data_IF_413566202792
#
_entry.id   IF_413566202792
#
_cell.length_a   1.000
_cell.length_b   1.000
_cell.length_c   1.000
_cell.angle_alpha   90.00
_cell.angle_beta   90.00
_cell.angle_gamma   90.00
#
_symmetry.space_group_name_H-M   'P 1'
#
loop_
_entity.id
_entity.type
_entity.pdbx_description
1 polymer ?
#
# COMPACT_ATOMS: atom_id res chain seq x y z
N UNK A 1 -15.22 14.81 70.79
CA UNK A 1 -13.96 14.61 70.17
C UNK A 1 -13.77 14.24 68.39
N UNK A 2 -12.97 15.57 67.90
CA UNK A 2 -12.62 15.93 66.89
C UNK A 2 -11.44 15.01 66.37
N UNK A 3 -12.30 14.04 65.10
CA UNK A 3 -11.21 13.33 64.21
C UNK A 3 -11.01 14.50 62.77
N UNK A 4 -9.63 15.20 62.59
CA UNK A 4 -9.09 15.24 61.79
C UNK A 4 -9.09 15.10 59.92
N UNK A 5 -9.87 15.55 59.56
CA UNK A 5 -9.90 15.63 58.18
C UNK A 5 -8.68 15.87 57.25
N UNK A 6 -7.29 15.22 57.64
CA UNK A 6 -6.18 15.46 57.45
C UNK A 6 -5.46 14.39 57.05
N UNK A 7 -5.15 13.00 56.08
CA UNK A 7 -4.30 12.01 56.57
C UNK A 7 -5.18 11.39 55.11
N UNK A 8 -5.48 11.85 53.72
CA UNK A 8 -5.83 10.63 52.82
C UNK A 8 -5.50 11.18 50.98
N UNK A 9 -4.50 12.07 51.14
CA UNK A 9 -3.76 12.52 50.27
C UNK A 9 -2.23 12.44 49.83
N UNK A 10 -2.01 11.15 49.82
CA UNK A 10 -0.47 11.23 49.09
C UNK A 10 -0.11 9.63 49.14
N UNK A 11 -0.44 9.45 47.96
CA UNK A 11 -0.67 8.35 47.55
C UNK A 11 -1.35 7.86 45.87
N UNK A 12 -1.27 8.18 45.16
CA UNK A 12 -1.72 8.16 43.86
C UNK A 12 -0.77 9.29 43.20
N UNK A 13 0.59 9.16 43.42
CA UNK A 13 1.50 9.70 42.24
C UNK A 13 1.70 8.40 41.82
N UNK A 14 1.40 7.51 40.88
CA UNK A 14 2.02 6.66 40.55
C UNK A 14 1.89 6.74 39.02
N UNK A 15 3.41 7.43 38.60
CA UNK A 15 3.64 6.86 37.37
C UNK A 15 2.70 6.91 35.77
N UNK A 16 2.22 8.20 35.69
CA UNK A 16 2.35 8.13 34.07
C UNK A 16 3.21 9.20 33.51
N UNK A 17 4.19 8.63 33.38
CA UNK A 17 5.12 8.69 32.41
C UNK A 17 4.69 8.61 31.09
N UNK A 18 3.66 10.05 31.06
CA UNK A 18 3.74 10.84 29.39
C UNK A 18 5.47 10.44 28.97
N UNK A 19 5.33 9.72 28.06
CA UNK A 19 6.65 9.81 27.22
C UNK A 19 6.07 10.94 26.59
N UNK A 20 6.57 11.88 26.98
CA UNK A 20 6.29 13.48 26.23
C UNK A 20 7.16 13.55 24.77
N UNK A 21 6.67 13.34 23.84
CA UNK A 21 6.61 13.24 22.46
C UNK A 21 7.68 14.52 22.73
N UNK A 22 8.87 14.36 21.86
CA UNK A 22 9.64 15.54 21.48
C UNK A 22 8.86 16.22 21.27
N UNK A 23 8.92 17.47 21.71
CA UNK A 23 8.31 19.21 21.63
C UNK A 23 9.02 19.65 20.67
N UNK A 24 8.83 18.73 19.53
CA UNK A 24 10.24 19.74 18.36
C UNK A 24 9.51 21.48 18.27
N UNK A 25 10.08 22.25 18.43
CA UNK A 25 10.28 23.36 18.19
C UNK A 25 9.69 23.49 16.64
N UNK A 26 8.84 24.12 16.56
CA UNK A 26 7.77 24.24 15.14
C UNK A 26 8.86 24.16 13.86
N UNK A 27 9.04 23.19 13.28
CA UNK A 27 10.22 22.92 12.39
C UNK A 27 9.75 22.75 11.12
N UNK A 28 10.02 23.99 10.57
CA UNK A 28 9.60 24.31 8.90
C UNK A 28 9.21 22.94 7.94
N UNK A 29 8.62 22.56 7.50
CA UNK A 29 8.70 21.62 5.88
C UNK A 29 9.58 22.63 4.95
N UNK A 30 11.02 21.69 4.49
CA UNK A 30 11.58 21.98 3.66
C UNK A 30 10.50 22.13 2.10
N UNK A 31 9.96 20.91 2.13
CA UNK A 31 9.36 20.62 0.54
C UNK A 31 7.89 19.77 1.60
N UNK A 32 6.50 19.99 0.49
CA UNK A 32 5.33 19.44 0.79
C UNK A 32 5.26 18.62 -0.73
N UNK A 33 4.91 17.37 -0.58
CA UNK A 33 4.52 17.09 -2.12
C UNK A 33 3.03 16.29 -2.20
N UNK A 34 2.67 15.62 -3.22
CA UNK A 34 1.75 15.02 -3.18
C UNK A 34 2.19 13.44 -3.88
N UNK A 35 1.76 12.26 -3.26
CA UNK A 35 2.13 10.75 -4.69
C UNK A 35 0.69 10.17 -4.72
N UNK A 36 0.58 10.12 -5.67
CA UNK A 36 -0.76 8.92 -6.41
C UNK A 36 -0.13 8.03 -7.24
N UNK A 37 -0.50 7.08 -7.24
CA UNK A 37 -0.82 6.07 -8.27
C UNK A 37 -1.71 5.16 -8.90
N UNK A 38 -1.74 4.25 -9.87
CA UNK A 38 -2.95 3.56 -10.17
C UNK A 38 -4.17 4.18 -10.48
N UNK A 39 -3.79 5.76 -11.42
CA UNK A 39 -5.18 6.03 -11.55
C UNK A 39 -6.04 5.79 -12.79
N UNK A 40 -5.40 4.83 -13.16
CA UNK A 40 -6.08 4.24 -14.61
C UNK A 40 -7.26 4.87 -15.31
N UNK A 41 -7.01 6.08 -15.98
CA UNK A 41 -7.52 6.88 -16.27
C UNK A 41 -7.77 6.54 -17.58
N UNK A 42 -9.37 6.14 -18.00
CA UNK A 42 -9.89 5.38 -19.27
C UNK A 42 -10.72 4.30 -18.50
N UNK A 43 -10.64 3.96 -17.76
CA UNK A 43 -10.83 2.74 -17.23
C UNK A 43 -12.18 2.65 -16.83
N UNK A 44 -12.93 3.59 -15.75
CA UNK A 44 -13.97 3.91 -15.58
C UNK A 44 -14.38 5.90 -15.49
N UNK A 45 -15.06 6.62 -15.94
CA UNK A 45 -15.44 7.72 -15.96
C UNK A 45 -14.93 8.02 -14.46
N UNK A 46 -15.28 7.36 -13.11
CA UNK A 46 -15.01 7.77 -12.22
C UNK A 46 -13.81 7.94 -11.76
N UNK A 47 -12.73 7.39 -12.77
CA UNK A 47 -11.27 7.43 -12.75
C UNK A 47 -10.61 8.93 -12.66
N UNK A 48 -10.90 9.96 -14.16
CA UNK A 48 -11.18 10.98 -13.97
C UNK A 48 -11.17 11.97 -13.05
N UNK A 49 -12.41 11.26 -12.34
CA UNK A 49 -13.13 12.48 -11.34
C UNK A 49 -12.20 12.22 -9.75
N UNK A 50 -11.88 11.21 -9.82
CA UNK A 50 -11.02 10.52 -8.60
C UNK A 50 -9.77 11.37 -8.44
N UNK A 51 -8.80 11.24 -9.39
CA UNK A 51 -7.74 12.24 -10.05
C UNK A 51 -8.11 13.93 -9.70
N UNK A 52 -9.08 14.26 -10.21
CA UNK A 52 -9.40 15.49 -9.75
C UNK A 52 -9.30 15.89 -8.21
N UNK A 53 -10.19 15.02 -7.84
CA UNK A 53 -10.25 15.43 -6.17
C UNK A 53 -8.91 15.06 -5.61
N UNK A 54 -8.21 14.07 -5.90
CA UNK A 54 -6.72 13.92 -5.62
C UNK A 54 -6.08 15.59 -5.71
N UNK A 55 -5.95 16.08 -7.33
CA UNK A 55 -5.01 16.72 -7.47
C UNK A 55 -5.71 18.53 -7.05
N UNK A 56 -6.59 18.23 -6.87
CA UNK A 56 -7.34 19.56 -5.61
C UNK A 56 -7.45 19.96 -4.37
N UNK A 57 -6.97 18.29 -3.71
CA UNK A 57 -6.08 18.29 -2.54
C UNK A 57 -4.80 18.97 -2.22
N UNK A 58 -4.18 18.34 -3.19
CA UNK A 58 -2.42 18.90 -3.44
C UNK A 58 -2.57 20.49 -3.60
N UNK A 59 -3.55 20.73 -4.10
CA UNK A 59 -3.25 22.22 -4.43
C UNK A 59 -3.82 22.85 -3.42
N UNK A 60 -4.88 22.67 -2.64
CA UNK A 60 -5.18 23.11 -1.60
C UNK A 60 -3.98 23.24 -0.58
N UNK A 61 -3.53 22.17 -0.56
CA UNK A 61 -2.55 21.77 1.13
C UNK A 61 -1.11 22.60 0.39
N UNK A 62 -1.09 23.00 -0.27
CA UNK A 62 0.32 23.83 -1.16
C UNK A 62 1.50 22.92 -1.44
N UNK A 63 1.47 21.81 -2.06
CA UNK A 63 2.10 20.87 -2.62
C UNK A 63 3.03 21.33 -3.40
N UNK A 64 4.03 21.45 -3.73
CA UNK A 64 5.43 21.69 -4.67
C UNK A 64 5.30 20.66 -5.73
N UNK A 65 5.62 19.80 -5.70
CA UNK A 65 6.01 18.53 -6.85
C UNK A 65 4.30 17.43 -6.61
N UNK A 66 3.93 17.18 -7.42
CA UNK A 66 3.26 15.85 -7.15
C UNK A 66 4.12 14.57 -7.86
N UNK A 67 4.34 13.43 -7.41
CA UNK A 67 4.66 12.11 -8.17
C UNK A 67 3.19 11.62 -8.65
N UNK A 68 3.69 10.97 -9.92
CA UNK A 68 2.81 9.60 -9.70
C UNK A 68 3.64 8.22 -10.02
N UNK A 69 3.48 7.34 -9.24
CA UNK A 69 4.35 6.17 -9.13
C UNK A 69 3.80 5.04 -10.27
N UNK A 70 2.93 5.51 -11.80
CA UNK A 70 2.75 4.79 -12.52
C UNK A 70 1.11 4.39 -12.89
N UNK A 71 0.82 3.79 -13.45
CA UNK A 71 -0.61 3.71 -13.96
C UNK A 71 -1.30 4.88 -14.20
N UNK A 72 -1.20 5.40 -14.95
CA UNK A 72 -1.72 7.17 -14.59
C UNK A 72 -2.57 6.87 -15.85
N UNK A 73 -2.71 5.99 -17.10
CA UNK A 73 -3.74 5.28 -18.09
C UNK A 73 -4.17 4.27 -17.65
N UNK A 74 -5.18 3.93 -18.49
CA UNK A 74 -5.63 2.29 -18.13
C UNK A 74 -5.13 1.50 -19.19
N UNK A 75 -4.79 2.24 -20.22
CA UNK A 75 -4.79 1.48 -22.09
C UNK A 75 -3.60 1.93 -22.37
N UNK A 76 -2.71 3.17 -22.18
CA UNK A 76 -1.62 3.80 -22.66
C UNK A 76 -1.68 4.78 -23.88
N UNK A 77 -3.14 5.29 -23.78
CA UNK A 77 -3.13 6.30 -24.71
C UNK A 77 -2.94 7.55 -24.97
N UNK A 78 -2.41 8.46 -26.00
CA UNK A 78 -2.28 9.85 -25.66
C UNK A 78 -3.81 10.74 -25.47
N UNK A 79 -5.30 10.18 -25.91
CA UNK A 79 -6.13 10.35 -25.35
C UNK A 79 -6.51 10.79 -24.48
N UNK A 80 -6.27 9.01 -23.33
CA UNK A 80 -6.05 9.34 -21.98
C UNK A 80 -5.48 10.07 -21.22
N UNK A 81 -4.45 10.03 -21.81
CA UNK A 81 -3.34 11.03 -20.99
C UNK A 81 -4.23 12.81 -21.64
N UNK A 82 -4.62 12.71 -22.40
CA UNK A 82 -5.22 14.20 -22.35
C UNK A 82 -6.20 14.79 -21.49
N UNK A 83 -7.17 13.63 -20.97
CA UNK A 83 -7.83 13.51 -19.53
C UNK A 83 -7.34 13.98 -18.69
N UNK A 84 -5.72 13.14 -18.58
CA UNK A 84 -5.32 13.34 -17.41
C UNK A 84 -4.08 15.12 -17.36
N UNK A 85 -3.82 15.70 -18.49
CA UNK A 85 -3.18 16.60 -18.67
C UNK A 85 -4.40 17.86 -18.05
N UNK A 86 -5.56 17.81 -18.61
CA UNK A 86 -6.82 18.52 -18.27
C UNK A 86 -7.80 18.45 -17.03
N UNK A 87 -6.97 17.33 -16.34
CA UNK A 87 -7.06 17.36 -14.79
C UNK A 87 -6.62 18.46 -14.03
N UNK A 88 -4.60 18.05 -14.57
CA UNK A 88 -4.09 18.61 -13.91
C UNK A 88 -4.17 20.39 -14.27
N UNK A 89 -4.27 20.83 -15.70
CA UNK A 89 -4.81 22.28 -15.74
C UNK A 89 -5.76 22.73 -14.95
N UNK A 90 -6.93 22.39 -14.95
CA UNK A 90 -7.43 22.57 -14.08
C UNK A 90 -7.52 22.90 -12.55
N UNK A 91 -6.88 21.93 -12.10
CA UNK A 91 -5.92 21.62 -10.70
C UNK A 91 -5.39 22.68 -10.24
N UNK A 92 -4.20 23.19 -11.26
CA UNK A 92 -2.87 23.39 -11.05
C UNK A 92 -2.99 24.99 -12.48
N UNK A 93 -3.47 25.67 -12.31
CA UNK A 93 -3.56 26.89 -13.24
C UNK A 93 -1.84 27.20 -13.57
N UNK A 94 -1.88 27.18 -14.80
CA UNK A 94 -0.54 27.63 -14.89
C UNK A 94 0.48 27.17 -13.76
N UNK A 95 0.21 25.82 -13.91
CA UNK A 95 1.23 25.13 -12.89
C UNK A 95 1.72 25.67 -11.68
N UNK A 96 0.47 26.05 -10.91
CA UNK A 96 0.59 26.77 -9.66
C UNK A 96 -0.52 26.17 -8.48
N UNK A 97 0.11 25.99 -7.48
CA UNK A 97 -1.19 25.91 -6.23
C UNK A 97 -1.35 26.88 -5.97
N UNK A 98 -2.67 26.40 -4.75
CA UNK A 98 -3.23 27.59 -4.68
C UNK A 98 -2.74 29.03 -3.42
N UNK A 99 -1.25 28.01 -3.14
CA UNK A 99 -0.58 29.69 -2.38
C UNK A 99 0.33 30.55 -3.71
N UNK A 100 -0.11 30.27 -5.00
CA UNK A 100 0.59 30.91 -6.34
C UNK A 100 2.42 30.37 -6.57
N UNK A 101 2.31 29.37 -5.69
CA UNK A 101 3.76 28.42 -6.32
C UNK A 101 3.82 27.43 -7.28
N UNK A 102 4.88 27.50 -7.88
CA UNK A 102 4.93 26.56 -9.14
C UNK A 102 5.24 24.77 -8.09
N UNK A 103 4.14 24.28 -9.20
CA UNK A 103 3.70 22.95 -8.73
C UNK A 103 4.74 22.02 -10.13
N UNK A 104 5.46 21.25 -9.73
CA UNK A 104 6.22 20.47 -10.78
C UNK A 104 5.93 18.53 -10.98
N UNK A 105 5.31 18.51 -12.16
CA UNK A 105 5.49 17.41 -12.21
C UNK A 105 6.08 16.58 -12.40
N UNK A 106 6.00 14.77 -11.52
CA UNK A 106 7.43 13.50 -11.39
C UNK A 106 6.33 12.65 -11.87
N UNK A 107 6.61 12.15 -13.13
CA UNK A 107 5.69 10.95 -13.50
C UNK A 107 6.94 9.78 -14.15
N UNK A 108 6.21 8.64 -13.45
CA UNK A 108 6.91 7.95 -14.34
C UNK A 108 6.17 6.71 -14.78
N UNK A 109 5.71 6.04 -15.38
CA UNK A 109 5.16 5.16 -16.72
C UNK A 109 5.40 3.99 -16.19
N UNK A 110 4.26 3.30 -15.32
CA UNK A 110 3.80 2.25 -15.46
C UNK A 110 3.33 1.17 -16.41
N UNK A 111 3.22 -0.08 -16.45
CA UNK A 111 2.60 -1.16 -17.19
C UNK A 111 1.59 -0.56 -17.96
N UNK A 112 0.39 -0.78 -17.49
CA UNK A 112 -0.46 0.15 -18.19
C UNK A 112 -0.15 1.16 -19.18
N UNK A 113 0.75 2.39 -18.92
CA UNK A 113 0.91 2.95 -19.68
C UNK A 113 1.75 2.91 -21.08
N UNK A 114 2.40 1.87 -20.49
CA UNK A 114 3.13 1.57 -22.25
C UNK A 114 3.01 0.16 -22.71
N UNK A 115 1.35 -0.34 -22.19
CA UNK A 115 0.87 -1.37 -22.76
C UNK A 115 -0.04 -0.56 -23.74
N UNK A 116 0.11 -0.45 -25.06
CA UNK A 116 -0.31 -0.37 -25.91
C UNK A 116 -1.75 -1.43 -26.24
N UNK A 117 -2.58 -0.68 -26.79
CA UNK A 117 -4.51 -1.11 -27.02
C UNK A 117 -3.81 -3.05 -27.23
N UNK A 118 -3.04 -3.64 -27.63
CA UNK A 118 -2.24 -4.68 -28.41
C UNK A 118 -2.47 -5.80 -27.27
N UNK A 119 -1.69 -5.49 -25.68
CA UNK A 119 -1.79 -5.92 -24.99
C UNK A 119 -2.90 -6.41 -23.96
N UNK A 120 -3.99 -5.34 -23.87
CA UNK A 120 -5.10 -5.41 -22.85
C UNK A 120 -6.15 -6.52 -24.22
N UNK A 121 -6.14 -6.01 -25.51
CA UNK A 121 -6.83 -6.78 -26.72
C UNK A 121 -6.37 -7.95 -27.30
N UNK A 122 -5.27 -8.87 -26.86
CA UNK A 122 -4.83 -10.04 -27.63
C UNK A 122 -4.58 -9.45 -29.17
N UNK A 123 -4.66 -8.37 -29.34
CA UNK A 123 -4.43 -8.32 -31.21
C UNK A 123 -3.54 -7.07 -31.43
N UNK A 124 -3.20 -7.59 -33.08
CA UNK A 124 -1.64 -6.82 -33.45
C UNK A 124 -2.61 -5.40 -33.41
N UNK A 125 -1.40 -4.50 -32.81
CA UNK A 125 -1.47 -3.03 -32.84
C UNK A 125 -1.77 -2.76 -34.94
N UNK A 126 -3.30 -1.68 -34.64
CA UNK A 126 -3.66 -0.75 -36.12
C UNK A 126 -2.44 0.09 -36.10
N UNK A 127 -2.43 0.71 -37.63
CA UNK A 127 -1.88 2.13 -37.50
C UNK A 127 -2.61 3.33 -36.32
N UNK A 128 -3.49 3.08 -36.06
CA UNK A 128 -4.09 4.32 -35.55
C UNK A 128 -3.64 3.91 -33.85
N UNK A 129 -4.09 2.74 -33.29
CA UNK A 129 -3.23 2.34 -32.14
C UNK A 129 -1.91 2.95 -32.26
N UNK A 130 -0.72 2.89 -32.69
CA UNK A 130 0.23 2.90 -32.84
C UNK A 130 0.44 4.83 -32.47
N UNK A 131 -0.29 5.27 -33.67
CA UNK A 131 -0.41 7.12 -33.42
C UNK A 131 -0.49 7.21 -31.85
N UNK A 132 -1.86 6.32 -31.22
CA UNK A 132 -2.47 6.88 -29.76
C UNK A 132 -1.06 6.20 -29.05
N UNK A 133 -0.79 5.43 -28.82
CA UNK A 133 -0.05 4.58 -28.16
C UNK A 133 1.15 5.24 -27.42
N UNK A 134 1.15 5.98 -25.95
CA UNK A 134 2.16 6.47 -25.17
C UNK A 134 3.43 5.74 -25.49
N UNK A 135 3.73 4.67 -25.50
CA UNK A 135 4.87 3.85 -25.69
C UNK A 135 5.51 4.54 -27.10
N UNK A 136 4.93 4.19 -28.39
CA UNK A 136 5.19 4.75 -29.67
C UNK A 136 5.58 6.38 -29.72
N UNK A 137 5.37 7.06 -28.92
CA UNK A 137 5.02 8.36 -28.74
C UNK A 137 5.99 9.22 -27.49
N UNK A 138 6.34 8.35 -26.69
CA UNK A 138 7.22 8.64 -25.68
C UNK A 138 7.23 10.34 -26.05
N UNK A 139 7.96 10.84 -26.54
CA UNK A 139 8.36 12.18 -26.43
C UNK A 139 7.51 13.08 -26.55
N UNK A 140 6.59 13.32 -27.37
CA UNK A 140 5.24 13.77 -27.20
C UNK A 140 4.20 13.27 -25.31
N UNK A 141 3.87 12.51 -25.29
CA UNK A 141 3.68 12.00 -23.93
C UNK A 141 4.42 12.63 -22.89
N UNK A 142 5.54 12.74 -22.84
CA UNK A 142 6.43 13.45 -21.83
C UNK A 142 6.06 15.14 -21.72
N UNK A 143 6.07 15.31 -23.51
CA UNK A 143 5.48 16.81 -23.23
C UNK A 143 4.45 17.12 -22.93
N UNK A 144 3.43 16.25 -23.05
CA UNK A 144 1.92 16.76 -22.21
C UNK A 144 1.87 16.86 -20.95
N UNK A 145 2.80 15.89 -20.22
CA UNK A 145 2.44 16.11 -18.72
C UNK A 145 3.88 16.97 -18.48
N UNK A 146 5.09 16.87 -18.77
CA UNK A 146 5.80 17.71 -17.92
C UNK A 146 6.20 19.23 -18.77
N UNK A 147 5.64 19.58 -19.56
CA UNK A 147 6.38 20.36 -21.07
C UNK A 147 7.53 20.01 -21.57
N UNK A 148 7.87 19.85 -21.15
CA UNK A 148 10.07 19.02 -21.48
C UNK A 148 9.60 18.11 -23.08
N UNK A 149 10.25 18.71 -23.72
CA UNK A 149 10.26 18.34 -25.78
C UNK A 149 10.67 16.52 -25.78
N UNK A 150 11.43 16.30 -24.53
CA UNK A 150 11.98 15.04 -24.91
C UNK A 150 11.93 14.11 -23.92
N UNK A 151 11.49 12.97 -23.60
CA UNK A 151 11.69 12.16 -23.11
C UNK A 151 12.95 11.72 -22.36
N UNK A 152 12.91 11.34 -20.95
CA UNK A 152 14.79 11.72 -20.20
C UNK A 152 15.54 10.18 -20.72
N UNK A 153 14.66 9.03 -21.25
CA UNK A 153 15.34 8.15 -20.83
C UNK A 153 14.64 6.90 -20.09
N UNK A 154 15.26 5.60 -19.86
CA UNK A 154 14.43 4.71 -18.49
C UNK A 154 14.62 5.44 -17.02
N UNK A 155 15.52 6.16 -16.66
CA UNK A 155 16.04 6.65 -15.58
C UNK A 155 16.34 8.22 -15.57
N UNK A 156 15.42 9.00 -14.69
CA UNK A 156 15.71 10.41 -14.88
C UNK A 156 16.04 10.81 -13.36
N UNK A 157 16.74 12.02 -13.17
CA UNK A 157 17.00 12.60 -11.60
C UNK A 157 16.49 14.36 -12.40
N UNK A 158 15.35 14.61 -11.00
CA UNK A 158 15.07 16.07 -11.54
C UNK A 158 15.66 16.76 -9.56
N UNK A 159 16.11 17.93 -9.66
CA UNK A 159 16.16 18.71 -8.36
C UNK A 159 14.89 19.74 -8.28
N UNK A 160 14.58 19.63 -6.86
CA UNK A 160 13.12 20.54 -6.85
C UNK A 160 12.98 20.62 -5.88
N UNK A 161 12.91 22.13 -5.43
CA UNK A 161 13.03 22.79 -3.97
C UNK A 161 14.38 22.26 -2.93
N UNK A 162 15.44 22.02 -3.70
CA UNK A 162 16.25 21.58 -2.86
C UNK A 162 16.13 19.83 -2.30
N UNK A 163 15.29 19.68 -3.09
CA UNK A 163 14.68 17.78 -2.98
C UNK A 163 15.32 17.00 -4.01
N UNK A 164 15.92 15.64 -3.60
CA UNK A 164 16.66 15.01 -5.54
C UNK A 164 15.27 14.16 -5.54
N UNK A 165 14.76 14.19 -6.61
CA UNK A 165 13.77 12.80 -7.53
C UNK A 165 14.74 12.51 -8.25
N UNK A 166 14.42 10.81 -8.47
CA UNK A 166 15.08 10.16 -9.53
C UNK A 166 13.69 8.70 -9.54
N UNK A 167 13.36 8.83 -10.68
CA UNK A 167 12.11 8.54 -11.54
C UNK A 167 12.98 7.08 -12.77
N UNK A 168 12.42 6.04 -12.17
CA UNK A 168 12.36 4.96 -13.34
C UNK A 168 11.17 4.51 -13.49
N UNK A 169 11.14 4.31 -15.39
CA UNK A 169 10.19 3.62 -16.00
C UNK A 169 9.80 2.27 -15.42
N UNK A 170 8.89 1.54 -16.02
CA UNK A 170 8.58 0.43 -15.68
C UNK A 170 9.61 -0.64 -16.47
N UNK A 171 9.98 -1.56 -16.03
CA UNK A 171 11.08 -2.35 -15.65
C UNK A 171 12.52 -2.49 -16.26
N UNK A 172 13.08 -1.34 -15.11
CA UNK A 172 13.70 -0.68 -14.71
C UNK A 172 14.44 -1.77 -13.79
N UNK A 173 15.59 -2.34 -14.04
CA UNK A 173 16.17 -3.29 -13.52
C UNK A 173 17.55 -3.56 -12.70
N UNK A 174 18.30 -3.85 -12.06
CA UNK A 174 19.31 -3.83 -11.52
C UNK A 174 20.15 -3.74 -12.80
N UNK A 175 20.49 -4.35 -13.83
CA UNK A 175 21.75 -3.97 -14.52
C UNK A 175 21.36 -2.56 -15.79
N UNK A 176 20.21 -2.04 -15.33
CA UNK A 176 19.65 -0.58 -15.85
C UNK A 176 19.87 0.34 -14.93
N UNK A 177 19.67 0.36 -13.39
CA UNK A 177 19.44 1.23 -12.52
C UNK A 177 20.95 1.15 -12.31
N UNK A 178 21.74 0.35 -11.92
CA UNK A 178 23.04 0.84 -11.02
C UNK A 178 24.27 1.09 -11.87
N UNK A 179 24.10 0.89 -13.29
CA UNK A 179 25.27 1.71 -14.02
C UNK A 179 24.42 3.03 -14.36
N UNK A 180 23.58 3.25 -14.09
CA UNK A 180 22.61 4.82 -14.42
C UNK A 180 23.16 5.61 -13.17
N UNK A 181 22.57 5.15 -11.73
CA UNK A 181 23.06 5.40 -10.44
C UNK A 181 25.07 6.08 -10.08
N UNK A 182 25.90 4.88 -10.70
CA UNK A 182 27.00 4.96 -10.72
C UNK A 182 27.72 6.04 -11.48
N UNK A 183 26.97 6.54 -12.88
CA UNK A 183 27.28 7.75 -13.80
C UNK A 183 26.91 8.92 -13.32
N UNK A 184 25.71 8.88 -12.53
CA UNK A 184 25.47 9.96 -11.94
C UNK A 184 25.53 10.49 -10.35
N UNK A 185 26.41 9.80 -10.11
CA UNK A 185 26.91 9.98 -8.32
C UNK A 185 27.36 11.04 -7.78
N UNK A 186 27.66 11.80 -8.55
CA UNK A 186 27.98 13.17 -8.33
C UNK A 186 26.77 13.97 -7.97
N UNK A 187 25.30 13.98 -8.42
CA UNK A 187 24.65 14.78 -8.27
C UNK A 187 23.60 13.85 -7.13
N UNK A 188 24.06 12.61 -6.91
CA UNK A 188 22.84 12.07 -6.05
C UNK A 188 23.57 12.57 -4.24
N UNK A 189 22.98 13.22 -3.44
CA UNK A 189 23.00 13.30 -2.19
C UNK A 189 23.38 12.46 -1.25
N UNK A 190 24.11 12.01 -0.40
CA UNK A 190 23.94 11.20 0.65
C UNK A 190 23.75 11.49 1.98
N UNK A 191 23.85 12.89 2.29
CA UNK A 191 23.62 13.51 3.33
C UNK A 191 21.87 14.00 3.82
N UNK A 192 21.08 13.58 2.90
CA UNK A 192 19.67 14.20 3.05
C UNK A 192 18.59 12.86 2.18
N UNK A 193 17.88 12.97 2.33
CA UNK A 193 16.60 11.69 1.89
C UNK A 193 16.73 11.88 0.28
N UNK A 194 16.87 11.16 -0.71
CA UNK A 194 16.58 11.19 -2.47
C UNK A 194 15.45 10.08 -2.04
N UNK A 195 14.40 10.92 -2.97
CA UNK A 195 13.03 10.17 -3.25
C UNK A 195 13.06 9.05 -4.58
N UNK A 196 13.37 8.21 -4.78
CA UNK A 196 13.01 7.26 -5.53
C UNK A 196 12.01 6.68 -5.73
N UNK A 197 11.41 6.72 -7.16
CA UNK A 197 9.69 6.93 -7.55
C UNK A 197 9.64 5.64 -9.38
N UNK A 198 9.22 4.52 -8.61
CA UNK A 198 9.02 3.44 -9.48
C UNK A 198 7.80 2.61 -9.81
N UNK A 199 7.57 2.15 -10.79
CA UNK A 199 6.17 1.47 -10.62
C UNK A 199 5.21 0.29 -9.69
N UNK A 200 6.22 -0.62 -9.94
CA UNK A 200 5.96 -2.02 -9.16
C UNK A 200 6.84 -1.81 -7.83
N UNK A 201 6.62 -2.23 -6.50
CA UNK A 201 7.41 -2.15 -5.54
C UNK A 201 8.75 -2.99 -5.76
N UNK A 202 9.73 -2.36 -5.05
CA UNK A 202 10.88 -3.79 -4.47
C UNK A 202 10.89 -4.82 -3.83
N UNK A 203 11.35 -6.09 -4.40
CA UNK A 203 11.01 -7.32 -4.14
C UNK A 203 11.76 -7.57 -2.68
N UNK A 204 10.50 -7.53 -1.76
CA UNK A 204 11.18 -8.33 -0.50
C UNK A 204 10.31 -7.37 0.36
N UNK A 205 9.80 -5.96 -0.20
CA UNK A 205 9.37 -5.09 0.57
C UNK A 205 7.85 -4.31 0.82
N UNK A 206 7.89 -3.66 0.71
CA UNK A 206 5.86 -3.12 1.04
C UNK A 206 5.23 -4.58 0.21
N UNK A 207 4.54 -4.99 0.98
CA UNK A 207 3.34 -6.09 0.27
C UNK A 207 3.86 -7.44 -0.74
N UNK A 208 5.51 -7.79 -0.97
CA UNK A 208 5.95 -8.74 -1.37
C UNK A 208 5.23 -10.23 -1.09
N UNK A 209 4.84 -10.30 -0.02
CA UNK A 209 4.30 -11.40 0.58
C UNK A 209 2.79 -11.69 -0.14
N UNK A 210 2.31 -10.80 -0.82
CA UNK A 210 1.33 -10.64 -1.35
C UNK A 210 1.20 -10.65 -3.02
N UNK A 211 1.62 -10.75 -3.44
CA UNK A 211 2.18 -9.93 -5.10
C UNK A 211 3.56 -10.17 -5.60
N UNK A 212 4.53 -11.26 -5.24
CA UNK A 212 5.65 -11.47 -5.91
C UNK A 212 5.70 -11.56 -6.88
N UNK A 213 4.92 -11.51 -8.13
CA UNK A 213 4.71 -11.64 -9.36
C UNK A 213 5.09 -10.56 -9.76
N UNK A 214 4.66 -8.84 -9.23
CA UNK A 214 4.52 -7.72 -9.56
C UNK A 214 5.78 -6.90 -8.24
N UNK A 215 7.18 -7.35 -8.26
CA UNK A 215 7.97 -6.66 -7.74
C UNK A 215 8.86 -7.10 -9.05
N UNK A 216 9.67 -5.41 -8.52
CA UNK A 216 10.99 -4.87 -9.60
C UNK A 216 12.09 -5.58 -9.37
N UNK A 217 13.08 -5.99 -10.03
CA UNK A 217 14.45 -6.30 -9.97
C UNK A 217 15.29 -5.73 -9.65
N UNK A 218 15.45 -4.64 -8.91
CA UNK A 218 16.26 -3.47 -8.50
C UNK A 218 16.48 -3.46 -6.81
N UNK A 219 15.97 -4.65 -6.37
CA UNK A 219 15.97 -4.16 -4.55
C UNK A 219 17.85 -4.35 -4.52
N UNK A 220 18.64 -4.82 -4.88
CA UNK A 220 20.05 -5.18 -4.82
C UNK A 220 20.52 -3.86 -4.93
N UNK A 221 20.42 -3.51 -5.96
CA UNK A 221 20.96 -1.57 -5.96
C UNK A 221 20.52 -0.73 -5.29
N UNK A 222 18.90 -0.79 -4.78
CA UNK A 222 18.40 0.24 -3.57
C UNK A 222 18.57 -0.52 -2.02
N UNK A 223 19.36 -1.64 -2.14
CA UNK A 223 19.97 -1.91 -0.98
C UNK A 223 21.41 -1.36 -0.29
N UNK A 224 22.24 -0.47 -1.40
CA UNK A 224 23.10 0.41 -1.26
C UNK A 224 23.56 1.58 -1.15
N UNK A 225 21.74 2.14 -1.04
CA UNK A 225 21.69 3.67 -1.16
C UNK A 225 20.57 3.53 0.35
N UNK A 226 21.18 3.44 1.48
CA UNK A 226 20.33 3.33 2.62
C UNK A 226 19.59 4.83 3.07
N UNK A 227 19.78 6.06 2.37
CA UNK A 227 18.70 7.26 2.31
C UNK A 227 17.60 7.07 1.32
N UNK A 228 17.37 6.51 0.23
CA UNK A 228 16.55 6.45 -0.50
C UNK A 228 15.11 6.07 0.19
N UNK A 229 13.78 7.35 0.00
CA UNK A 229 12.48 6.67 0.14
C UNK A 229 12.10 6.47 -1.11
N UNK A 230 12.05 5.25 -1.25
CA UNK A 230 11.41 4.38 -2.81
C UNK A 230 9.80 4.76 -2.43
N UNK A 231 9.02 4.93 -3.22
CA UNK A 231 7.91 5.20 -3.38
C UNK A 231 7.19 4.56 -4.69
N UNK A 232 6.07 3.56 -4.51
CA UNK A 232 5.75 2.74 -5.74
C UNK A 232 4.05 2.55 -5.84
N UNK A 233 3.67 1.67 -6.79
CA UNK A 233 2.09 1.57 -6.91
C UNK A 233 1.86 -0.01 -7.28
N UNK A 234 1.36 -0.44 -8.10
CA UNK A 234 1.36 -1.55 -9.12
C UNK A 234 0.59 -2.97 -8.17
N UNK A 235 0.71 -2.72 -7.53
CA UNK A 235 -0.22 -3.60 -6.63
C UNK A 235 -1.45 -3.46 -6.33
N UNK A 236 -1.77 -2.26 -6.22
CA UNK A 236 -3.13 -1.56 -5.49
C UNK A 236 -3.04 -2.03 -4.32
N UNK A 237 -2.79 -2.18 -3.51
CA UNK A 237 -2.96 -2.48 -1.86
C UNK A 237 -2.78 -1.22 -1.52
N UNK A 238 -3.89 -1.22 -0.32
CA UNK A 238 -4.23 -0.16 0.36
C UNK A 238 -2.78 0.39 1.00
N UNK A 239 -2.47 2.03 1.05
CA UNK A 239 -1.91 2.48 2.03
C UNK A 239 -2.43 2.46 3.40
N UNK A 240 -3.68 2.08 4.00
CA UNK A 240 -4.77 2.04 5.40
C UNK A 240 -3.72 1.17 6.33
N UNK A 241 -2.87 0.53 6.07
CA UNK A 241 -2.13 -0.54 6.91
C UNK A 241 -0.72 -0.24 7.05
N UNK A 242 -0.16 -0.23 8.40
CA UNK A 242 1.53 0.03 8.23
C UNK A 242 2.33 -0.55 7.97
N UNK A 243 2.22 -1.87 7.36
CA UNK A 243 3.16 -2.72 6.39
C UNK A 243 3.08 -2.48 5.25
N UNK A 244 2.48 -1.08 4.80
CA UNK A 244 2.39 -0.33 3.49
C UNK A 244 3.78 0.29 3.24
N UNK A 245 4.16 0.23 4.28
CA UNK A 245 5.84 1.11 4.44
C UNK A 245 6.84 -0.08 5.57
N UNK A 246 7.81 -0.26 4.93
CA UNK A 246 9.18 -0.79 4.91
C UNK A 246 10.25 -0.21 5.09
N UNK A 247 11.11 -0.50 5.96
CA UNK A 247 12.17 -0.22 6.21
C UNK A 247 13.56 -1.03 6.87
N UNK A 248 14.20 -1.65 5.48
CA UNK A 248 14.50 -3.03 6.22
C UNK A 248 16.49 -2.77 5.37
N UNK A 249 16.09 -1.71 4.63
CA UNK A 249 17.58 -0.94 3.86
C UNK A 249 17.54 0.20 3.59
N UNK A 250 16.54 0.45 2.91
CA UNK A 250 15.97 1.90 2.77
C UNK A 250 14.79 2.11 3.27
N UNK A 251 13.88 3.43 2.77
CA UNK A 251 12.60 3.60 3.02
C UNK A 251 11.53 3.23 1.60
N UNK A 252 10.67 2.27 2.17
CA UNK A 252 9.96 1.31 0.54
C UNK A 252 8.61 1.52 1.22
N UNK A 253 7.22 2.83 0.18
CA UNK A 253 6.20 3.04 0.67
C UNK A 253 5.48 2.21 -0.51
N UNK A 254 4.05 1.55 -0.45
CA UNK A 254 2.90 1.25 -1.52
C UNK A 254 2.32 2.75 -1.50
N UNK A 255 1.84 3.68 -2.27
CA UNK A 255 1.67 4.98 -2.49
C UNK A 255 -0.37 4.69 -2.08
N UNK A 256 -0.45 3.03 -2.99
CA UNK A 256 -2.38 2.93 -2.30
C UNK A 256 -2.66 3.39 -3.69
N UNK A 257 -3.74 3.08 -4.37
CA UNK A 257 -4.18 3.65 -5.20
C UNK A 257 -5.36 4.68 -5.72
N UNK A 258 -4.91 5.15 -6.72
CA UNK A 258 -6.28 6.76 -6.98
C UNK A 258 -7.26 6.32 -7.46
N UNK A 259 -7.74 4.95 -7.88
CA UNK A 259 -8.72 5.07 -9.06
C UNK A 259 -9.19 3.63 -7.89
N UNK A 260 -10.81 3.17 -7.78
CA UNK A 260 -11.55 2.45 -6.89
C UNK A 260 -11.67 0.74 -7.92
N UNK A 261 -10.97 0.67 -9.17
CA UNK A 261 -10.58 -0.45 -10.01
C UNK A 261 -9.55 -1.35 -9.27
N UNK A 262 -8.70 -0.40 -8.29
CA UNK A 262 -7.75 -1.14 -8.03
C UNK A 262 -7.38 -1.75 -6.40
N UNK A 263 -8.85 -1.18 -5.47
CA UNK A 263 -8.60 -2.04 -4.20
C UNK A 263 -9.28 -3.46 -4.40
N UNK A 264 -9.18 -3.49 -5.70
CA UNK A 264 -10.09 -5.08 -5.30
C UNK A 264 -8.93 -6.57 -5.05
N UNK A 265 -7.94 -6.54 -5.12
CA UNK A 265 -6.74 -7.46 -5.04
C UNK A 265 -6.83 -7.70 -3.94
N UNK A 266 -6.69 -7.61 -2.46
CA UNK A 266 -6.38 -7.33 -1.21
C UNK A 266 -7.00 -8.28 -0.41
N UNK A 267 -8.32 -8.29 -0.96
CA UNK A 267 -9.70 -8.94 0.00
C UNK A 267 -10.09 -10.41 -0.19
N UNK A 268 -9.25 -11.07 -0.42
CA UNK A 268 -9.83 -12.48 -0.77
C UNK A 268 -8.23 -13.28 -0.65
N UNK A 269 -8.98 -14.55 -0.16
CA UNK A 269 -8.01 -15.71 0.48
C UNK A 269 -8.70 -16.39 -0.17
N UNK A 270 -8.57 -16.98 -1.57
CA UNK A 270 -8.86 -18.28 -2.38
C UNK A 270 -7.91 -19.39 -2.16
N UNK A 271 -7.66 -20.20 -1.04
CA UNK A 271 -6.59 -21.17 -0.84
C UNK A 271 -4.91 -20.80 -1.18
N UNK A 272 -4.38 -21.41 -0.75
CA UNK A 272 -2.95 -21.47 -1.15
C UNK A 272 -2.74 -22.46 -1.94
N UNK A 273 -2.04 -21.59 -3.23
CA UNK A 273 -0.97 -22.27 -3.81
C UNK A 273 0.01 -23.04 -3.33
N UNK A 274 0.83 -24.02 -4.08
CA UNK A 274 1.84 -25.00 -2.85
C UNK A 274 3.34 -24.13 -3.55
N UNK A 275 2.77 -22.87 -4.38
CA UNK A 275 4.05 -21.98 -4.67
C UNK A 275 3.94 -20.47 -3.76
N UNK A 276 2.62 -20.26 -3.22
CA UNK A 276 2.78 -19.05 -2.91
C UNK A 276 2.08 -19.35 -1.27
N UNK A 277 3.51 -19.30 -0.09
CA UNK A 277 3.05 -19.66 1.43
C UNK A 277 1.69 -18.86 1.77
N UNK A 278 1.81 -17.80 1.26
CA UNK A 278 0.74 -16.58 1.66
C UNK A 278 -0.73 -16.57 1.19
N UNK A 279 -0.57 -17.59 0.49
CA UNK A 279 -2.35 -17.78 -0.20
C UNK A 279 -2.62 -16.96 -1.61
N UNK A 280 -3.10 -17.36 -2.40
CA UNK A 280 -3.41 -16.62 -3.60
C UNK A 280 -4.36 -15.79 -3.33
N UNK A 281 -4.28 -14.52 -3.41
CA UNK A 281 -5.54 -13.53 -3.35
C UNK A 281 -6.08 -13.07 -4.85
N UNK A 282 -7.60 -13.52 -4.51
CA UNK A 282 -8.48 -13.79 -6.00
C UNK A 282 -9.74 -12.54 -5.95
N UNK A 283 -9.54 -11.69 -6.76
CA UNK A 283 -10.97 -11.02 -6.94
C UNK A 283 -12.24 -11.83 -6.59
N UNK A 284 -13.19 -11.51 -6.10
CA UNK A 284 -14.18 -11.13 -5.65
C UNK A 284 -15.46 -10.27 -5.84
N UNK A 285 -16.47 -11.10 -6.98
CA UNK A 285 -17.14 -9.50 -6.85
C UNK A 285 -18.26 -8.66 -5.65
N UNK A 286 -18.36 -7.60 -5.57
CA UNK A 286 -18.70 -7.24 -4.53
C UNK A 286 -18.22 -7.31 -2.81
N UNK A 287 -17.09 -7.61 -2.82
CA UNK A 287 -16.21 -7.40 -1.47
C UNK A 287 -16.32 -5.92 -0.75
N UNK A 288 -15.36 -5.87 -0.08
CA UNK A 288 -15.67 -5.00 1.06
C UNK A 288 -14.45 -3.52 1.16
N UNK A 289 -14.66 -3.50 -0.46
CA UNK A 289 -13.18 -2.61 -1.22
C UNK A 289 -13.79 -1.11 -0.66
N UNK A 290 -15.01 -1.17 -0.81
CA UNK A 290 -15.79 -0.01 -0.34
C UNK A 290 -15.07 0.84 -2.23
N UNK A 291 -14.33 0.66 -3.02
CA UNK A 291 -13.68 2.04 -3.72
C UNK A 291 -12.88 2.56 -3.13
N UNK A 292 -11.79 2.48 -2.35
CA UNK A 292 -10.99 3.78 -1.71
C UNK A 292 -10.11 4.25 -2.80
N UNK A 293 -10.08 5.22 -2.76
CA UNK A 293 -9.34 6.24 -3.24
C UNK A 293 -8.53 7.16 -3.12
N UNK A 294 -6.96 6.63 -3.11
CA UNK A 294 -5.82 7.26 -1.65
C UNK A 294 -5.08 7.81 -2.47
N UNK A 295 -4.55 8.56 -1.84
CA UNK A 295 -3.05 9.58 -2.09
C UNK A 295 -2.91 9.95 -1.06
N UNK A 296 -1.38 10.31 -1.11
CA UNK A 296 -0.83 10.60 0.16
C UNK A 296 0.03 11.88 -0.02
N UNK A 297 0.24 12.79 1.24
CA UNK A 297 0.96 13.70 1.14
C UNK A 297 2.27 13.86 1.97
N UNK A 298 3.81 13.85 1.46
CA UNK A 298 4.53 13.43 2.13
C UNK A 298 5.17 14.78 2.02
N UNK A 299 5.71 15.22 3.89
CA UNK A 299 6.28 16.62 4.38
C UNK A 299 7.56 16.23 4.89
N UNK A 300 8.33 16.61 4.26
CA UNK A 300 10.18 16.62 4.38
C UNK A 300 10.34 17.91 5.47
N UNK A 301 11.09 17.09 6.45
CA UNK A 301 11.59 18.68 7.77
C UNK A 301 12.87 17.98 7.63
N UNK A 302 13.91 18.92 8.21
CA UNK A 302 15.68 18.83 8.46
C UNK A 302 15.86 17.11 8.82
N UNK A 303 15.11 17.02 10.01
CA UNK A 303 15.02 15.86 10.62
C UNK A 303 14.10 14.68 10.31
N UNK A 304 13.22 14.61 9.64
CA UNK A 304 12.24 13.50 9.42
C UNK A 304 11.72 13.66 8.50
N UNK A 305 11.04 12.73 8.30
CA UNK A 305 9.95 12.71 6.56
C UNK A 305 8.52 11.82 7.52
N UNK A 306 7.35 12.59 7.22
CA UNK A 306 6.34 12.82 7.46
C UNK A 306 5.11 12.41 6.43
N UNK A 307 4.20 10.78 6.01
CA UNK A 307 3.41 11.09 5.40
C UNK A 307 2.29 11.09 5.79
N UNK A 308 1.11 11.76 5.24
CA UNK A 308 0.07 11.74 5.47
C UNK A 308 -0.94 11.20 4.35
N UNK A 309 -1.72 10.12 4.90
CA UNK A 309 -2.35 9.16 3.95
C UNK A 309 -4.27 9.84 3.88
N UNK A 310 -5.20 9.78 2.71
CA UNK A 310 -5.94 10.54 2.86
C UNK A 310 -6.64 9.49 2.22
N UNK A 311 -7.78 9.12 2.11
CA UNK A 311 -9.02 8.49 1.32
C UNK A 311 -10.15 9.69 0.94
N UNK A 312 -10.17 9.63 -0.53
CA UNK A 312 -10.74 10.66 -0.80
C UNK A 312 -12.07 10.51 -1.16
N UNK A 313 -12.77 9.07 -1.55
CA UNK A 313 -14.09 8.82 -1.33
C UNK A 313 -14.31 9.03 -0.44
N UNK A 314 -14.24 8.93 0.98
CA UNK A 314 -14.49 9.47 2.24
C UNK A 314 -14.35 10.88 3.03
N UNK A 315 -13.03 11.32 2.24
CA UNK A 315 -12.77 12.86 2.78
C UNK A 315 -12.62 12.42 4.08
N UNK A 316 -11.47 11.81 4.40
CA UNK A 316 -10.90 11.29 5.93
C UNK A 316 -9.37 10.75 5.39
N UNK A 317 -8.69 10.79 7.04
CA UNK A 317 -7.37 10.34 6.73
C UNK A 317 -7.44 8.83 7.27
N UNK A 318 -6.59 8.31 6.81
CA UNK A 318 -6.16 7.03 6.82
C UNK A 318 -5.19 6.63 7.71
N UNK A 319 -5.77 6.34 8.97
CA UNK A 319 -4.37 5.99 10.41
C UNK A 319 -3.92 7.41 10.47
N UNK A 320 -2.89 7.02 11.51
CA UNK A 320 -1.93 8.52 12.01
C UNK A 320 -1.15 8.31 10.50
N UNK A 321 -0.21 9.43 10.66
CA UNK A 321 1.40 9.97 10.10
C UNK A 321 1.81 8.87 10.28
N UNK A 322 2.55 8.55 9.46
CA UNK A 322 3.39 7.93 9.38
C UNK A 322 5.42 8.94 9.46
N UNK A 323 5.68 8.83 10.51
CA UNK A 323 6.71 9.65 11.06
C UNK A 323 8.28 9.20 11.08
N UNK A 324 9.08 9.60 10.07
CA UNK A 324 9.98 8.72 9.28
C UNK A 324 10.96 9.55 10.34
N UNK A 325 11.93 9.33 10.93
CA UNK A 325 13.01 10.02 11.40
C UNK A 325 14.41 10.00 10.38
N UNK A 326 14.74 11.25 10.08
CA UNK A 326 16.10 11.16 9.36
C UNK A 326 17.33 11.65 9.79
N UNK A 327 18.50 11.04 10.02
CA UNK A 327 19.01 9.54 8.95
C UNK A 327 18.07 8.76 9.17
N UNK A 328 17.15 7.74 7.59
CA UNK A 328 17.04 6.38 8.33
C UNK A 328 17.26 5.16 9.27
N UNK A 329 16.69 4.86 10.19
CA UNK A 329 16.90 4.20 10.24
C UNK A 329 16.49 2.54 9.99
N UNK A 330 17.12 1.84 9.64
CA UNK A 330 16.52 -0.04 9.16
C UNK A 330 16.99 -1.24 10.10
N UNK A 331 15.95 -1.84 9.79
CA UNK A 331 16.06 -2.85 10.77
C UNK A 331 15.66 -4.26 9.73
N UNK A 332 16.37 -5.42 8.64
CA UNK A 332 16.15 -6.20 7.91
C UNK A 332 15.42 -6.95 8.71
N UNK A 333 15.46 -7.32 10.19
CA UNK A 333 14.90 -8.66 10.55
C UNK A 333 13.13 -8.01 11.25
N UNK A 334 13.40 -6.73 11.66
CA UNK A 334 12.28 -6.41 11.91
C UNK A 334 11.69 -5.06 10.93
N UNK A 335 11.49 -4.86 9.44
CA UNK A 335 11.23 -3.96 8.86
C UNK A 335 10.43 -2.95 8.34
N UNK A 336 9.05 -3.70 9.41
CA UNK A 336 7.88 -2.89 9.59
C UNK A 336 7.82 -1.72 10.83
N UNK A 337 8.94 -0.73 11.25
CA UNK A 337 9.51 -0.24 12.18
C UNK A 337 8.03 0.71 12.71
N UNK A 338 7.75 1.46 11.84
CA UNK A 338 6.35 1.89 12.48
C UNK A 338 5.36 1.16 13.22
N UNK A 339 4.95 0.05 13.10
CA UNK A 339 4.27 -0.49 13.61
C UNK A 339 4.87 -1.48 14.69
N UNK A 340 6.63 -1.58 14.41
CA UNK A 340 7.32 -2.82 15.36
C UNK A 340 6.63 -2.58 16.37
N UNK A 341 6.23 -1.25 17.63
CA UNK A 341 6.41 -1.40 18.79
C UNK A 341 4.28 -1.57 19.12
N UNK A 342 3.41 -1.63 18.04
CA UNK A 342 2.24 -1.90 18.28
C UNK A 342 2.20 -3.12 19.18
N UNK A 343 0.70 -3.06 20.13
CA UNK A 343 0.09 -4.34 21.01
C UNK A 343 -0.11 -5.53 20.04
N UNK A 344 0.11 -6.81 20.43
CA UNK A 344 -0.85 -7.85 19.65
C UNK A 344 -2.26 -7.60 19.83
N UNK A 345 -2.94 -8.18 18.70
CA UNK A 345 -4.45 -7.83 18.51
C UNK A 345 -5.49 -9.04 19.38
N UNK A 346 -5.92 -8.82 19.83
CA UNK A 346 -7.02 -9.56 20.62
C UNK A 346 -8.49 -9.57 20.12
N UNK A 347 -9.04 -10.86 20.32
CA UNK A 347 -10.51 -10.85 19.75
C UNK A 347 -11.39 -10.74 20.72
N UNK A 348 -12.67 -10.01 20.54
CA UNK A 348 -13.40 -9.77 21.59
C UNK A 348 -13.75 -10.84 22.40
N UNK A 349 -14.58 -10.59 23.68
CA UNK A 349 -14.75 -11.25 24.90
C UNK A 349 -15.98 -12.48 23.95
N UNK A 350 -15.82 -13.67 24.40
CA UNK A 350 -16.46 -14.82 24.19
C UNK A 350 -16.47 -15.01 22.42
N UNK A 351 -15.30 -14.55 21.52
CA UNK A 351 -15.21 -15.05 20.36
C UNK A 351 -14.94 -16.13 19.89
N UNK A 352 -15.62 -16.68 19.24
CA UNK A 352 -15.89 -18.35 18.49
C UNK A 352 -15.61 -18.33 17.09
N UNK A 353 -15.00 -19.32 16.48
CA UNK A 353 -14.73 -19.44 15.05
C UNK A 353 -16.27 -20.47 14.91
N UNK A 354 -16.76 -20.40 13.94
CA UNK A 354 -18.00 -20.80 13.43
C UNK A 354 -17.30 -21.64 12.40
N UNK A 355 -17.69 -22.80 12.00
CA UNK A 355 -17.50 -23.49 10.87
C UNK A 355 -18.57 -24.27 9.87
N UNK A 356 -19.13 -24.48 8.75
CA UNK A 356 -20.09 -24.88 7.80
C UNK A 356 -19.50 -25.12 6.66
N UNK A 357 -20.36 -26.53 6.16
CA UNK A 357 -19.99 -26.89 5.12
C UNK A 357 -21.21 -26.51 3.95
N UNK A 358 -21.43 -25.97 2.87
CA UNK A 358 -21.73 -25.24 1.98
C UNK A 358 -21.09 -25.27 0.57
N UNK A 359 -21.74 -25.12 -0.29
CA UNK A 359 -21.19 -25.14 -1.79
C UNK A 359 -20.84 -23.87 -2.12
N UNK A 360 -19.84 -23.67 -2.58
CA UNK A 360 -19.47 -22.26 -2.92
C UNK A 360 -18.65 -22.20 -4.40
N UNK A 361 -18.29 -21.19 -4.96
CA UNK A 361 -17.48 -21.09 -6.32
C UNK A 361 -16.38 -20.88 -6.59
N UNK A 362 -15.74 -21.83 -7.32
CA UNK A 362 -13.54 -21.65 -7.26
C UNK A 362 -13.97 -20.51 -8.30
N UNK A 363 -13.16 -19.90 -7.92
CA UNK A 363 -12.37 -18.98 -9.07
C UNK A 363 -10.95 -18.82 -9.28
N UNK A 364 -10.76 -18.67 -11.07
CA UNK A 364 -11.62 -18.16 -12.09
C UNK A 364 -12.61 -19.20 -12.79
N UNK A 365 -12.71 -20.43 -12.37
CA UNK A 365 -13.16 -21.62 -13.42
C UNK A 365 -15.17 -21.42 -12.81
N UNK A 366 -15.25 -20.51 -11.82
CA UNK A 366 -16.74 -20.43 -11.51
C UNK A 366 -17.17 -21.32 -11.58
N UNK A 367 -16.87 -22.61 -10.86
CA UNK A 367 -17.25 -23.98 -10.89
C UNK A 367 -17.72 -24.04 -9.27
N UNK A 368 -19.16 -24.48 -8.96
CA UNK A 368 -19.39 -24.72 -7.28
C UNK A 368 -19.05 -25.78 -7.13
N UNK A 369 -18.27 -25.78 -6.22
CA UNK A 369 -17.84 -27.45 -5.43
C UNK A 369 -18.02 -27.47 -3.79
N UNK A 370 -18.28 -28.20 -3.42
CA UNK A 370 -18.30 -28.47 -1.69
C UNK A 370 -16.74 -27.85 -0.91
N UNK A 371 -17.49 -26.87 0.26
CA UNK A 371 -16.03 -26.23 0.65
C UNK A 371 -16.51 -26.49 2.00
N UNK A 372 -15.89 -25.87 3.29
CA UNK A 372 -15.52 -25.58 4.39
C UNK A 372 -15.25 -24.22 4.75
N UNK A 373 -16.31 -23.83 5.09
CA UNK A 373 -16.45 -21.85 5.53
C UNK A 373 -15.78 -22.36 7.10
N UNK A 374 -15.04 -21.26 7.14
CA UNK A 374 -14.46 -20.60 8.43
C UNK A 374 -15.17 -19.51 8.67
N UNK A 375 -15.69 -19.06 9.82
CA UNK A 375 -16.04 -17.56 9.80
C UNK A 375 -15.76 -17.36 11.57
N UNK A 376 -14.91 -16.02 11.51
CA UNK A 376 -14.90 -15.75 12.97
C UNK A 376 -15.13 -14.29 13.01
N UNK A 377 -15.07 -13.70 14.61
CA UNK A 377 -15.44 -11.87 14.51
C UNK A 377 -13.89 -11.47 13.64
N UNK A 378 -13.72 -10.21 13.77
CA UNK A 378 -12.90 -9.63 13.55
C UNK A 378 -12.04 -9.28 15.19
N UNK A 379 -10.69 -9.42 15.48
CA UNK A 379 -9.45 -8.72 16.01
C UNK A 379 -9.14 -7.20 16.11
N UNK A 380 -8.86 -7.00 16.56
CA UNK A 380 -8.72 -5.61 17.31
C UNK A 380 -7.26 -5.73 17.63
N UNK A 381 -6.50 -4.29 17.70
CA UNK A 381 -5.54 -3.42 18.69
C UNK A 381 -5.84 -2.58 18.94
N UNK A 382 -5.19 -1.88 20.24
CA UNK A 382 -4.93 -0.97 20.84
C UNK A 382 -3.37 0.53 20.37
N UNK A 383 -3.63 1.44 20.00
CA UNK A 383 -2.42 2.03 19.83
C UNK A 383 -2.18 2.66 18.19
N UNK A 384 -1.17 3.46 18.11
CA UNK A 384 -0.63 4.06 17.13
C UNK A 384 -0.41 3.00 16.43
N UNK A 385 -0.56 2.41 15.25
CA UNK A 385 -0.08 1.82 13.97
C UNK A 385 0.00 0.09 14.20
N UNK A 386 -1.65 0.21 15.17
CA UNK A 386 -1.58 -1.40 15.46
C UNK A 386 -2.48 -2.16 14.81
N UNK A 387 -2.75 -1.80 13.64
CA UNK A 387 -4.40 -2.08 12.69
C UNK A 387 -3.76 -3.93 12.90
N UNK A 388 -4.74 -4.83 12.63
CA UNK A 388 -4.70 -5.52 12.40
C UNK A 388 -4.74 -6.51 10.93
N UNK A 389 -3.66 -6.77 10.22
CA UNK A 389 -3.78 -7.02 8.68
C UNK A 389 -4.15 -8.53 8.30
N UNK A 390 -3.64 -9.87 9.32
CA UNK A 390 -3.62 -10.78 8.70
C UNK A 390 -4.26 -11.67 9.94
N UNK A 391 -4.72 -12.84 9.17
CA UNK A 391 -4.87 -14.24 10.40
C UNK A 391 -4.34 -15.35 10.18
N UNK A 392 -3.85 -16.05 11.04
CA UNK A 392 -3.08 -17.43 10.59
C UNK A 392 -4.43 -18.24 10.80
N UNK A 393 -4.28 -19.26 10.27
CA UNK A 393 -5.74 -20.22 10.30
C UNK A 393 -4.91 -21.93 10.00
N UNK A 394 -4.90 -22.22 11.04
CA UNK A 394 -4.23 -23.58 10.57
C UNK A 394 -5.25 -24.68 11.73
N UNK A 395 -5.28 -25.46 11.02
CA UNK A 395 -5.70 -26.75 11.11
C UNK A 395 -5.12 -27.99 11.44
N UNK A 396 -5.11 -28.75 12.48
CA UNK A 396 -4.14 -30.03 12.84
C UNK A 396 -5.48 -30.93 13.53
N UNK A 397 -5.03 -32.49 13.44
CA UNK A 397 -5.43 -33.54 13.46
C UNK A 397 -5.71 -33.91 15.12
N UNK A 398 -7.21 -33.97 16.04
CA UNK A 398 -7.46 -33.24 17.56
C UNK A 398 -6.67 -34.63 18.07
N UNK A 399 -5.89 -35.53 17.56
CA UNK A 399 -5.70 -36.98 18.32
C UNK A 399 -3.98 -36.77 18.36
N UNK A 400 -3.33 -36.02 17.78
CA UNK A 400 -1.94 -36.15 17.61
C UNK A 400 -1.21 -34.56 17.58
N UNK A 401 -2.33 -33.85 17.24
CA UNK A 401 -1.67 -32.23 16.86
C UNK A 401 -0.47 -32.19 15.23
N UNK A 402 -0.98 -33.21 14.75
CA UNK A 402 -0.19 -32.74 13.61
C UNK A 402 -0.87 -32.04 12.19
N UNK A 403 -0.28 -30.51 11.89
CA UNK A 403 -0.45 -29.87 10.94
C UNK A 403 -1.40 -31.05 9.57
N UNK A 404 -2.45 -30.30 9.38
CA UNK A 404 -3.21 -30.74 7.94
C UNK A 404 -3.12 -29.78 7.25
N UNK A 405 -3.21 -28.53 7.37
CA UNK A 405 -3.27 -27.16 6.30
C UNK A 405 -2.88 -25.76 7.52
N UNK A 406 -2.14 -24.64 6.63
CA UNK A 406 -2.06 -23.37 7.58
C UNK A 406 -2.40 -22.48 6.34
N UNK A 407 -3.36 -22.10 6.68
CA UNK A 407 -3.13 -20.43 5.45
C UNK A 407 -3.32 -19.31 6.07
N UNK A 408 -2.61 -18.32 5.54
CA UNK A 408 -2.85 -16.43 6.00
C UNK A 408 -3.97 -15.81 5.66
N UNK A 409 -4.64 -15.15 6.09
CA UNK A 409 -5.74 -14.71 5.16
C UNK A 409 -6.14 -13.20 5.69
N UNK A 410 -5.86 -12.41 4.51
CA UNK A 410 -6.16 -10.83 4.99
C UNK A 410 -7.41 -10.65 5.89
N UNK A 411 -7.03 -9.74 6.68
CA UNK A 411 -8.04 -9.03 7.28
C UNK A 411 -8.87 -8.30 6.42
N UNK A 412 -10.53 -8.50 6.83
CA UNK A 412 -11.42 -7.93 5.61
C UNK A 412 -11.24 -6.37 5.98
N UNK A 413 -11.73 -6.04 4.63
CA UNK A 413 -11.79 -4.06 4.75
C UNK A 413 -10.58 -3.66 4.76
N UNK A 414 -9.44 -4.17 4.41
CA UNK A 414 -8.11 -3.56 4.50
C UNK A 414 -8.01 -2.00 3.60
N UNK A 415 -8.66 -1.80 2.66
CA UNK A 415 -8.49 -1.12 1.93
C UNK A 415 -9.74 0.29 2.61
N UNK A 416 -10.15 -0.09 3.58
CA UNK A 416 -11.57 0.91 4.36
C UNK A 416 -10.39 1.78 5.52
N UNK A 417 -10.56 2.43 5.66
CA UNK A 417 -10.59 3.54 7.14
C UNK A 417 -10.94 2.70 8.02
N UNK A 418 -9.88 2.24 9.19
CA UNK A 418 -10.25 1.70 10.12
C UNK A 418 -11.57 1.80 10.45
N UNK A 419 -12.13 3.10 11.20
CA UNK A 419 -13.84 3.00 11.48
C UNK A 419 -14.79 2.45 10.56
N UNK A 420 -14.80 2.34 9.55
CA UNK A 420 -15.03 1.84 8.29
C UNK A 420 -15.29 0.35 8.45
N UNK A 421 -13.97 -0.42 8.51
CA UNK A 421 -13.67 -1.58 8.46
C UNK A 421 -13.97 -2.35 9.92
N UNK A 422 -14.43 -1.57 10.37
CA UNK A 422 -14.96 -2.22 12.20
C UNK A 422 -16.01 -3.18 11.88
N UNK A 423 -16.09 -4.12 12.24
CA UNK A 423 -17.17 -5.11 12.31
C UNK A 423 -17.05 -6.55 11.12
N UNK A 424 -16.54 -6.06 10.66
CA UNK A 424 -15.94 -7.09 9.52
C UNK A 424 -15.17 -8.53 9.57
N UNK A 425 -16.53 -9.47 9.62
CA UNK A 425 -16.17 -10.69 10.17
C UNK A 425 -15.13 -11.14 9.11
N UNK A 426 -13.68 -12.15 9.76
CA UNK A 426 -12.83 -12.57 9.16
C UNK A 426 -13.39 -13.74 8.78
N UNK A 427 -12.94 -14.21 7.40
CA UNK A 427 -13.14 -15.91 6.84
C UNK A 427 -12.45 -16.36 6.09
N UNK A 428 -12.35 -17.88 6.07
CA UNK A 428 -11.30 -18.62 5.18
C UNK A 428 -11.87 -19.70 4.43
N UNK A 429 -11.67 -20.39 3.69
CA UNK A 429 -12.59 -21.41 2.86
C UNK A 429 -11.24 -22.42 2.43
N UNK A 430 -11.64 -23.64 2.51
CA UNK A 430 -10.79 -24.54 2.36
C UNK A 430 -12.18 -25.48 1.49
N UNK A 431 -11.80 -26.35 0.29
CA UNK A 431 -11.88 -27.48 -0.39
C UNK A 431 -12.31 -28.53 0.61
N UNK A 432 -13.31 -29.34 0.07
CA UNK A 432 -13.89 -30.41 1.32
C UNK A 432 -12.52 -31.62 0.91
N UNK A 433 -12.20 -32.00 -0.35
CA UNK A 433 -11.13 -32.62 -0.01
C UNK A 433 -9.61 -32.40 0.45
N UNK A 434 -9.17 -31.32 0.82
CA UNK A 434 -8.35 -30.77 1.37
C UNK A 434 -7.96 -31.43 2.74
N UNK A 435 -8.82 -31.44 3.27
CA UNK A 435 -9.02 -31.75 4.60
C UNK A 435 -9.61 -33.38 4.95
N UNK A 436 -8.89 -33.81 5.59
CA UNK A 436 -9.22 -35.55 6.26
C UNK A 436 -10.45 -35.94 6.35
N UNK A 437 -11.24 -36.53 6.15
CA UNK A 437 -12.67 -37.62 6.24
C UNK A 437 -12.42 -38.37 7.75
N UNK A 438 -13.73 -38.12 8.38
CA UNK A 438 -13.72 -39.14 9.67
C UNK A 438 -12.98 -38.99 10.67
N UNK A 439 -11.88 -38.17 10.82
CA UNK A 439 -11.05 -37.12 11.77
C UNK A 439 -11.46 -36.00 11.91
N UNK A 440 -11.34 -35.75 13.63
CA UNK A 440 -11.73 -34.72 14.58
C UNK A 440 -10.27 -33.97 14.28
N UNK A 441 -10.79 -32.77 13.81
CA UNK A 441 -9.93 -31.61 13.53
C UNK A 441 -9.83 -30.45 14.49
N UNK A 442 -9.05 -29.52 14.45
CA UNK A 442 -9.27 -28.71 15.56
C UNK A 442 -8.56 -27.44 14.64
N UNK A 443 -9.55 -26.51 14.14
CA UNK A 443 -8.85 -24.69 13.35
C UNK A 443 -8.72 -23.75 14.71
N UNK A 444 -7.59 -23.31 14.36
CA UNK A 444 -6.76 -22.12 15.52
C UNK A 444 -7.10 -21.27 14.36
N UNK A 445 -7.27 -20.09 15.37
CA UNK A 445 -7.13 -18.74 14.51
C UNK A 445 -6.36 -17.60 14.92
N UNK A 446 -5.40 -17.04 14.31
CA UNK A 446 -4.29 -16.46 15.19
C UNK A 446 -4.38 -15.29 14.64
N UNK A 447 -4.61 -13.63 15.35
CA UNK A 447 -4.60 -12.26 14.31
C UNK A 447 -3.26 -11.79 14.38
N UNK A 448 -2.81 -11.25 13.64
CA UNK A 448 -1.57 -10.72 13.20
C UNK A 448 -1.72 -8.76 13.01
N UNK A 449 -0.81 -8.46 13.41
CA UNK A 449 -0.95 -6.75 13.07
C UNK A 449 0.22 -6.75 12.44
N UNK A 450 0.41 -5.11 11.56
CA UNK A 450 1.05 -4.60 10.99
C UNK A 450 2.51 -4.58 10.86
N UNK A 451 2.71 -5.11 12.69
CA UNK A 451 4.10 -5.15 13.24
C UNK A 451 5.09 -6.26 13.28
N UNK A 452 4.02 -7.45 13.15
CA UNK A 452 4.18 -8.84 13.13
C UNK A 452 3.84 -9.88 14.44
N UNK A 453 3.15 -8.46 15.39
CA UNK A 453 2.99 -9.25 16.10
C UNK A 453 1.65 -9.90 16.68
N UNK A 454 1.49 -11.27 17.23
CA UNK A 454 0.52 -12.15 16.56
C UNK A 454 -0.37 -12.07 18.03
N UNK A 455 -1.67 -12.15 18.36
CA UNK A 455 -2.72 -12.28 19.53
C UNK A 455 -2.63 -13.39 19.83
N UNK A 456 -3.63 -14.06 20.92
CA UNK A 456 -3.66 -14.93 21.28
C UNK A 456 -5.16 -15.89 20.12
N UNK A 457 -5.21 -17.23 20.27
CA UNK A 457 -5.48 -17.89 19.35
C UNK A 457 -7.09 -17.92 19.69
N UNK A 458 -7.83 -18.13 18.89
CA UNK A 458 -9.51 -18.85 19.26
C UNK A 458 -9.30 -20.03 18.48
N UNK A 459 -10.35 -20.98 19.28
CA UNK A 459 -10.05 -22.74 18.38
C UNK A 459 -11.52 -22.89 18.18
N UNK A 460 -11.92 -24.10 17.41
CA UNK A 460 -12.86 -24.99 17.16
C UNK A 460 -12.34 -25.96 16.38
N UNK A 461 -12.65 -27.48 17.71
CA UNK A 461 -12.92 -28.56 16.95
C UNK A 461 -14.26 -29.13 16.23
N UNK A 462 -14.32 -29.48 14.92
CA UNK A 462 -14.96 -30.16 14.10
C UNK A 462 -14.98 -31.48 13.23
N UNK A 463 -15.62 -31.71 12.30
CA UNK A 463 -15.22 -32.89 12.14
C UNK A 463 -16.11 -32.75 10.67
N UNK A 464 -15.70 -33.42 9.65
CA UNK A 464 -16.62 -33.46 8.07
C UNK A 464 -17.57 -34.80 7.45
#
# INVERSE_FOLDING_TARGET
MNFSRRTFISSIIASFALRAKPVWAAERPLLKFGVISDCHVGFEPSSTWALRKELSWFCREGVRVVVNCGDVCHDGTLAELKNVTDAWKDCFPANKNAQGETVVPIFVWGNHDYHDASYMRNKPLTEEDVRQAILCNKDKAWEMVTGERKHPGEVFLKKVCGATFIGAHWACSDEVLKPWLDAHRAEIPTDRPVFFVQHPHPRGTCFGKWRESSESGNSATLLEHPNFFVMSGHSHISNSFDDAIWQGGFVSMAAGAASGACLRGCEYNVGVSAKSPHGTVRHMPGADSGGSLQASIVTVYPSRVVVTRWDHRYGEHVGEDWDIAYPFVHDAKSPWRIAAAAAAPEFPAGAAVTVERKNGMIYPSKQTVPQIHFTFPAASSVGPHSRVVDYRVRIVRAADGVPVIERLVAQRGLSLTEHRARGFEGWCVFGVEELPRGEKLVATVIPINAGGASGKPIQKEFSL
#
